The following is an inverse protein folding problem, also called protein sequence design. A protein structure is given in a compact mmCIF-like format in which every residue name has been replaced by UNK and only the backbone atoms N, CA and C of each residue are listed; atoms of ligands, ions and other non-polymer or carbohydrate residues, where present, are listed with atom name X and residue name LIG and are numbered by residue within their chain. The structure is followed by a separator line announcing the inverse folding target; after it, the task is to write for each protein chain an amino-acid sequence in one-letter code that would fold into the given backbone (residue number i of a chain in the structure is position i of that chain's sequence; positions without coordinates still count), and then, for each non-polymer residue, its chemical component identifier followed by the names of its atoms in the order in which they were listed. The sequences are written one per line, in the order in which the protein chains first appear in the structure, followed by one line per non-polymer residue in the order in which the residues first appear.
data_IF_002146853177
#
_entry.id   IF_002146853177
#
_cell.length_a   1.000
_cell.length_b   1.000
_cell.length_c   1.000
_cell.angle_alpha   90.00
_cell.angle_beta   90.00
_cell.angle_gamma   90.00
#
_symmetry.space_group_name_H-M   'P 1'
#
loop_
_entity.id
_entity.type
_entity.pdbx_description
1 polymer ?
#
# COMPACT_ATOMS: atom_id res chain seq x y z
N UNK A 1 10.74 30.22 -18.21
CA UNK A 1 10.82 29.96 -16.85
C UNK A 1 8.58 29.36 -16.41
N UNK A 2 9.18 28.05 -16.66
CA UNK A 2 8.18 27.38 -15.97
C UNK A 2 8.10 25.57 -16.03
N UNK A 3 8.69 24.94 -17.60
CA UNK A 3 8.25 23.60 -18.02
C UNK A 3 9.42 22.77 -16.96
N UNK A 4 10.21 23.21 -16.47
CA UNK A 4 11.02 22.54 -15.77
C UNK A 4 10.87 21.75 -14.18
N UNK A 5 10.04 22.78 -13.73
CA UNK A 5 9.04 22.80 -12.00
C UNK A 5 7.62 21.59 -12.40
N UNK A 6 7.99 21.73 -13.68
CA UNK A 6 5.81 20.92 -13.92
C UNK A 6 6.80 18.98 -14.06
N UNK A 7 8.30 19.01 -14.40
CA UNK A 7 8.85 17.64 -14.75
C UNK A 7 9.05 17.09 -13.48
N UNK A 8 9.49 17.88 -12.36
CA UNK A 8 9.80 17.32 -11.32
C UNK A 8 8.95 16.98 -10.71
N UNK A 9 7.68 16.88 -10.85
CA UNK A 9 7.10 16.09 -10.07
C UNK A 9 6.36 14.84 -10.64
N UNK A 10 6.95 13.92 -11.67
CA UNK A 10 6.91 13.42 -12.43
C UNK A 10 6.69 11.65 -11.11
N UNK A 11 5.40 11.53 -10.80
CA UNK A 11 5.27 10.47 -10.43
C UNK A 11 6.41 9.37 -10.10
N UNK A 12 7.16 9.59 -9.04
CA UNK A 12 7.80 8.45 -8.40
C UNK A 12 7.30 7.52 -7.86
N UNK A 13 6.94 6.79 -8.37
CA UNK A 13 6.41 5.40 -7.63
C UNK A 13 7.59 4.52 -7.27
N UNK A 14 7.46 3.63 -5.39
CA UNK A 14 8.34 3.17 -5.06
C UNK A 14 7.64 1.95 -4.73
N UNK A 15 8.03 1.21 -4.66
CA UNK A 15 7.96 0.30 -3.86
C UNK A 15 7.99 0.00 -2.09
N UNK A 16 7.06 0.26 -1.49
CA UNK A 16 6.93 0.07 0.15
C UNK A 16 6.36 -0.64 0.78
N UNK A 17 7.04 -1.36 1.67
CA UNK A 17 6.85 -2.72 2.52
C UNK A 17 6.10 -2.53 4.15
N UNK A 18 5.28 -3.21 3.84
CA UNK A 18 4.30 -3.28 5.83
C UNK A 18 3.99 -4.48 5.77
N UNK A 19 4.56 -4.30 7.64
CA UNK A 19 4.15 -5.34 8.00
C UNK A 19 2.57 -5.28 8.04
N UNK A 20 1.75 -6.09 8.19
CA UNK A 20 -0.10 -6.18 8.17
C UNK A 20 -0.28 -7.22 9.57
N UNK A 21 -1.06 -7.21 9.78
CA UNK A 21 -2.37 -8.35 11.00
C UNK A 21 -3.18 -9.41 9.76
N UNK A 22 -3.09 -9.06 8.61
CA UNK A 22 -3.84 -10.30 7.42
C UNK A 22 -3.10 -10.93 7.23
N UNK A 23 -3.67 -12.04 7.46
CA UNK A 23 -2.87 -13.65 7.99
C UNK A 23 -3.63 -14.62 6.30
N UNK A 24 -4.46 -14.04 5.82
CA UNK A 24 -5.03 -15.09 5.00
C UNK A 24 -5.99 -14.91 3.86
N UNK A 25 -6.59 -15.09 3.07
CA UNK A 25 -7.35 -14.68 1.72
C UNK A 25 -8.74 -14.44 1.51
N UNK A 26 -9.13 -14.74 3.41
CA UNK A 26 -10.86 -14.36 3.60
C UNK A 26 -10.72 -12.76 3.90
N UNK A 27 -8.84 -12.57 4.63
CA UNK A 27 -9.31 -11.48 5.22
C UNK A 27 -8.48 -10.25 4.09
N UNK A 28 -8.03 -10.80 3.16
CA UNK A 28 -7.54 -10.06 1.96
C UNK A 28 -8.75 -9.48 1.16
N UNK A 29 -9.78 -10.38 1.27
CA UNK A 29 -10.70 -10.06 0.54
C UNK A 29 -11.89 -9.00 0.89
N UNK A 30 -11.81 -9.03 2.07
CA UNK A 30 -12.31 -7.81 3.54
C UNK A 30 -11.32 -6.32 2.58
N UNK A 31 -10.20 -6.30 2.43
CA UNK A 31 -9.41 -4.94 2.22
C UNK A 31 -9.43 -4.91 0.80
N UNK A 32 -8.85 -5.86 -0.52
CA UNK A 32 -9.01 -5.64 -1.89
C UNK A 32 -10.14 -4.68 -2.63
N UNK A 33 -11.09 -4.37 -2.50
CA UNK A 33 -11.24 -3.00 -3.03
C UNK A 33 -11.04 -1.84 -2.55
N UNK A 34 -10.55 -1.46 -1.48
CA UNK A 34 -9.93 -0.17 -1.19
C UNK A 34 -8.14 -0.65 -1.14
N UNK A 35 -7.88 -1.23 -1.88
CA UNK A 35 -6.11 -1.47 -1.99
C UNK A 35 -6.53 -1.31 -3.59
N UNK A 36 -7.44 -1.68 -4.02
CA UNK A 36 -7.72 -1.77 -5.46
C UNK A 36 -7.53 0.12 -5.81
N UNK A 37 -8.59 0.73 -4.92
CA UNK A 37 -8.66 2.05 -4.97
C UNK A 37 -8.03 2.90 -4.87
N UNK A 38 -6.79 2.76 -3.76
CA UNK A 38 -6.32 3.56 -3.27
C UNK A 38 -4.70 3.48 -3.95
N UNK A 39 -4.25 2.19 -4.35
CA UNK A 39 -2.92 1.64 -5.05
C UNK A 39 -2.95 1.46 -5.85
N UNK A 40 -4.34 0.74 -6.47
CA UNK A 40 -4.51 0.60 -7.79
C UNK A 40 -4.46 -1.27 -8.10
N UNK A 41 -5.29 -1.74 -8.76
CA UNK A 41 -5.20 -3.00 -9.07
C UNK A 41 -3.81 -3.44 -9.63
N UNK A 42 -3.25 -4.81 -9.45
CA UNK A 42 -2.11 -5.24 -9.83
C UNK A 42 -1.43 -4.26 -9.56
N UNK A 43 -1.00 -3.81 -8.42
CA UNK A 43 -0.25 -2.34 -7.73
C UNK A 43 -0.11 -3.43 -6.48
N UNK A 44 -0.63 -4.18 -5.37
CA UNK A 44 0.05 -4.90 -4.39
C UNK A 44 -0.09 -6.05 -4.59
N UNK A 45 1.07 -6.89 -3.59
CA UNK A 45 0.84 -8.07 -2.99
C UNK A 45 0.44 -8.21 -1.34
N UNK A 46 -0.08 -9.40 -0.75
CA UNK A 46 0.20 -10.08 0.52
C UNK A 46 1.06 -11.00 0.19
N UNK A 47 2.03 -11.36 1.13
CA UNK A 47 3.32 -12.56 1.15
C UNK A 47 2.36 -13.20 2.26
N UNK A 48 1.73 -13.94 2.22
CA UNK A 48 0.92 -14.94 3.61
C UNK A 48 2.09 -16.08 4.07
N UNK A 49 2.93 -16.20 3.23
CA UNK A 49 4.11 -16.98 3.57
C UNK A 49 4.96 -16.28 4.59
N UNK A 50 5.23 -15.39 4.61
CA UNK A 50 6.36 -14.35 5.92
C UNK A 50 5.00 -14.71 6.96
N UNK A 51 6.14 -15.09 8.31
CA UNK A 51 5.83 -14.58 9.38
C UNK A 51 5.49 -13.49 10.13
N UNK A 52 5.53 -12.36 8.99
CA UNK A 52 5.38 -10.76 9.63
C UNK A 52 3.96 -10.17 8.36
N UNK A 53 3.45 -11.07 7.79
CA UNK A 53 2.26 -10.75 7.22
C UNK A 53 2.58 -9.37 6.10
N UNK A 54 3.24 -9.54 5.21
CA UNK A 54 3.95 -8.50 4.88
C UNK A 54 3.18 -8.29 3.41
N UNK A 55 2.78 -6.84 3.76
CA UNK A 55 2.81 -6.08 1.98
C UNK A 55 3.07 -5.25 1.71
N UNK A 56 3.36 -5.72 -0.07
CA UNK A 56 4.50 -4.78 -0.66
C UNK A 56 3.04 -3.75 -1.58
N UNK A 57 3.28 -2.68 -1.69
CA UNK A 57 2.76 -1.71 -3.00
C UNK A 57 3.90 -1.04 -3.50
N UNK A 58 3.33 -1.03 -5.29
CA UNK A 58 3.79 -0.15 -5.93
C UNK A 58 2.80 1.35 -5.78
N UNK A 59 3.23 2.03 -5.47
CA UNK A 59 2.71 3.50 -5.51
C UNK A 59 3.56 4.99 -4.87
N UNK A 60 2.86 5.85 -4.77
CA UNK A 60 3.18 6.92 -4.54
C UNK A 60 3.26 6.80 -2.74
N UNK A 61 4.46 7.57 -2.31
CA UNK A 61 4.66 7.35 -0.83
C UNK A 61 4.08 8.28 -0.38
N UNK A 62 3.15 9.25 -0.89
CA UNK A 62 2.27 9.95 0.03
C UNK A 62 0.71 9.00 0.07
N UNK A 63 0.76 8.34 -0.36
CA UNK A 63 -0.59 7.52 -0.33
C UNK A 63 -0.17 6.28 0.95
N UNK A 64 0.98 5.92 1.62
CA UNK A 64 1.13 5.28 2.77
C UNK A 64 0.72 5.52 3.67
N UNK A 65 0.74 6.54 4.43
CA UNK A 65 -0.09 6.69 5.59
C UNK A 65 -1.50 6.68 5.48
N UNK A 66 -2.03 6.76 4.86
CA UNK A 66 -3.57 6.67 4.22
C UNK A 66 -3.82 5.60 3.73
N UNK A 67 -3.03 4.97 3.43
CA UNK A 67 -3.04 3.27 3.62
C UNK A 67 -3.94 2.76 4.55
N UNK A 68 -2.38 3.00 5.52
CA UNK A 68 -2.78 2.34 6.92
C UNK A 68 -3.27 2.60 7.71
N UNK A 69 -4.26 3.66 7.83
CA UNK A 69 -5.07 4.57 8.85
C UNK A 69 -6.59 3.92 7.88
N UNK A 70 -6.54 3.69 6.44
CA UNK A 70 -7.51 3.19 6.04
C UNK A 70 -8.01 1.48 6.66
N UNK A 71 -6.76 0.34 6.45
CA UNK A 71 -6.26 -0.67 7.21
C UNK A 71 -7.32 -0.67 8.26
N UNK A 72 -6.41 0.29 9.31
CA UNK A 72 -7.11 0.72 10.80
C UNK A 72 -8.49 0.26 10.70
N UNK A 73 -9.58 0.97 9.79
CA UNK A 73 -10.60 1.25 10.09
C UNK A 73 -11.11 -0.54 10.11
N UNK A 74 -10.37 -1.20 9.12
CA UNK A 74 -11.46 -2.53 9.00
C UNK A 74 -10.43 -3.17 9.92
N UNK A 75 -9.75 -2.61 10.83
CA UNK A 75 -9.80 -3.46 11.97
C UNK A 75 -7.80 -4.34 11.84
N UNK A 76 -7.35 -3.95 11.32
CA UNK A 76 -6.15 -4.28 10.96
C UNK A 76 -5.07 -3.67 10.74
N UNK A 77 -3.62 -3.95 11.69
CA UNK A 77 -2.38 -2.99 11.75
C UNK A 77 -2.11 -2.47 10.94
N UNK A 78 -1.15 -1.72 10.07
CA UNK A 78 -0.60 -1.47 8.98
C UNK A 78 0.34 -1.15 9.37
N UNK A 79 1.99 -1.17 9.65
CA UNK A 79 3.04 -0.50 9.86
C UNK A 79 4.03 -0.42 8.85
N UNK A 80 4.57 0.70 8.51
CA UNK A 80 5.44 0.98 7.34
C UNK A 80 6.89 0.62 7.45
N UNK A 81 7.63 0.03 6.87
CA UNK A 81 8.97 -0.62 7.10
C UNK A 81 10.00 -0.57 6.31
N UNK A 82 9.71 0.35 5.08
CA UNK A 82 10.53 0.79 4.02
C UNK A 82 10.03 1.13 2.90
#
# INVERSE_FOLDING_TARGET
MSEKTVNVFINQTEISIFKTTIANEDEIGMVEDILNLIVGKNKWNFDLEDIDNILRINANIVVNNFLAQELKKFGFECVELF
#
